data_IF_933243612000
#
_entry.id   IF_933243612000
#
_cell.length_a   1.000
_cell.length_b   1.000
_cell.length_c   1.000
_cell.angle_alpha   90.00
_cell.angle_beta   90.00
_cell.angle_gamma   90.00
#
_symmetry.space_group_name_H-M   'P 1'
#
loop_
_entity.id
_entity.type
_entity.pdbx_description
1 polymer ?
#
# COMPACT_ATOMS: atom_id res chain seq x y z
N UNK A 1 29.42 60.85 31.25
CA UNK A 1 28.14 60.77 31.01
C UNK A 1 28.08 59.90 29.27
N UNK A 2 27.74 59.02 29.36
CA UNK A 2 26.85 58.01 28.85
C UNK A 2 26.05 58.35 27.29
N UNK A 3 26.50 57.71 26.21
CA UNK A 3 25.70 57.17 24.89
C UNK A 3 24.67 57.84 24.40
N UNK A 4 24.97 57.65 23.03
CA UNK A 4 24.34 56.53 21.93
C UNK A 4 24.34 57.12 21.05
N UNK A 5 25.11 55.92 20.30
CA UNK A 5 25.30 55.66 19.04
C UNK A 5 23.78 54.74 18.45
N UNK A 6 23.70 55.03 17.27
CA UNK A 6 22.25 54.63 16.42
C UNK A 6 22.80 54.37 15.20
N UNK A 7 22.79 53.17 14.77
CA UNK A 7 22.99 52.05 13.93
C UNK A 7 21.73 52.19 13.47
N UNK A 8 22.08 52.49 11.72
CA UNK A 8 20.83 52.38 10.88
C UNK A 8 20.77 51.05 9.96
N UNK A 9 19.80 50.07 10.16
CA UNK A 9 20.05 48.74 9.55
C UNK A 9 18.79 48.60 9.02
N UNK A 10 19.24 48.90 7.84
CA UNK A 10 17.83 48.40 6.41
C UNK A 10 18.30 47.25 5.57
N UNK A 11 17.79 46.06 5.98
CA UNK A 11 18.34 45.11 4.75
C UNK A 11 16.96 44.46 4.33
N UNK A 12 16.62 44.25 3.57
CA UNK A 12 15.41 43.76 2.83
C UNK A 12 15.45 42.53 2.19
N UNK A 13 15.43 41.46 2.52
CA UNK A 13 14.81 39.94 1.36
C UNK A 13 15.20 38.97 2.19
N UNK A 14 15.44 37.78 2.13
CA UNK A 14 14.20 37.12 0.85
C UNK A 14 13.76 36.10 1.72
N UNK A 15 12.12 35.91 1.11
CA UNK A 15 11.97 35.02 1.33
C UNK A 15 12.17 33.11 1.50
N UNK A 16 12.24 33.04 2.67
CA UNK A 16 12.28 31.75 3.49
C UNK A 16 11.07 31.06 3.05
N UNK A 17 10.74 30.61 1.51
CA UNK A 17 9.96 29.52 1.09
C UNK A 17 10.32 28.46 2.18
N UNK A 18 8.94 28.00 2.81
CA UNK A 18 8.99 26.98 4.01
C UNK A 18 8.43 25.63 3.18
N UNK A 19 9.88 24.87 2.32
CA UNK A 19 9.75 23.46 1.89
C UNK A 19 9.37 22.97 2.93
N UNK A 20 8.65 21.86 3.01
CA UNK A 20 8.83 20.98 3.91
C UNK A 20 7.40 20.34 4.31
N UNK A 21 6.39 21.22 4.15
CA UNK A 21 4.89 20.24 4.71
C UNK A 21 4.87 19.02 3.70
N UNK A 22 5.35 18.09 3.51
CA UNK A 22 4.72 16.46 3.04
C UNK A 22 5.12 14.94 3.30
N UNK A 23 5.29 15.23 5.03
CA UNK A 23 5.26 14.17 5.72
C UNK A 23 3.93 14.07 6.41
N UNK A 24 3.19 13.35 5.59
CA UNK A 24 2.04 12.69 6.35
C UNK A 24 3.00 11.54 7.48
N UNK A 25 3.70 11.84 8.11
CA UNK A 25 3.78 10.52 9.43
C UNK A 25 2.35 10.88 10.21
N UNK A 26 1.85 9.83 9.87
CA UNK A 26 0.08 9.76 10.82
C UNK A 26 0.03 10.55 12.04
N UNK A 27 -0.17 11.90 12.21
CA UNK A 27 -1.00 11.96 13.26
C UNK A 27 -2.01 12.20 13.31
N UNK A 28 -2.84 11.25 14.22
CA UNK A 28 -3.98 11.38 14.31
C UNK A 28 -4.94 12.03 14.09
N UNK A 29 -4.78 13.28 13.79
CA UNK A 29 -6.38 14.50 14.01
C UNK A 29 -6.58 15.19 12.77
N UNK A 30 -5.74 15.12 11.41
CA UNK A 30 -6.23 16.00 10.15
C UNK A 30 -5.86 15.20 9.07
N UNK A 31 -6.20 13.98 8.76
CA UNK A 31 -6.21 14.33 7.23
C UNK A 31 -7.28 14.72 6.20
N UNK A 32 -6.40 15.10 5.37
CA UNK A 32 -7.17 15.92 4.22
C UNK A 32 -7.32 14.30 3.00
N UNK A 33 -8.69 14.58 3.22
CA UNK A 33 -8.98 13.31 2.20
C UNK A 33 -8.24 13.12 0.82
N UNK A 34 -7.48 11.79 0.54
CA UNK A 34 -6.73 11.85 -0.80
C UNK A 34 -7.25 12.13 -1.91
N UNK A 35 -7.45 12.94 -2.87
CA UNK A 35 -7.97 13.32 -4.24
C UNK A 35 -6.77 12.34 -5.11
N UNK A 36 -7.59 11.56 -6.01
CA UNK A 36 -6.71 10.85 -7.22
C UNK A 36 -6.47 11.70 -7.88
N UNK A 37 -5.26 11.50 -9.01
CA UNK A 37 -5.07 12.33 -9.55
C UNK A 37 -6.12 12.02 -11.02
N UNK A 38 -6.30 12.92 -11.26
CA UNK A 38 -7.37 13.37 -12.72
C UNK A 38 -6.51 12.93 -14.30
N UNK A 39 -6.75 11.77 -14.90
CA UNK A 39 -7.34 10.24 -14.45
C UNK A 39 -6.71 9.93 -13.92
N UNK A 40 -7.51 8.50 -13.12
CA UNK A 40 -6.66 8.20 -12.00
C UNK A 40 -5.11 7.03 -12.60
N UNK A 41 -4.50 7.03 -12.17
CA UNK A 41 -3.49 5.98 -12.50
C UNK A 41 -4.04 4.78 -12.29
N UNK A 42 -4.12 3.71 -13.43
CA UNK A 42 -4.60 2.35 -13.39
C UNK A 42 -3.19 2.17 -14.78
N UNK A 43 -2.86 0.66 -14.56
CA UNK A 43 -2.02 -0.32 -15.47
C UNK A 43 -2.81 -1.19 -15.03
N UNK A 44 -2.70 -2.26 -16.13
CA UNK A 44 -3.20 -3.55 -16.67
C UNK A 44 -2.32 -4.54 -16.31
N UNK A 45 -3.13 -5.20 -15.81
CA UNK A 45 -2.70 -6.11 -14.66
C UNK A 45 -3.82 -7.67 -15.11
N UNK A 46 -3.11 -8.18 -16.18
CA UNK A 46 -4.28 -9.68 -16.50
C UNK A 46 -5.06 -10.06 -15.50
N UNK A 47 -6.15 -11.04 -15.45
CA UNK A 47 -6.98 -11.60 -14.50
C UNK A 47 -6.51 -13.12 -15.27
N UNK A 48 -6.66 -13.58 -13.84
CA UNK A 48 -6.27 -15.27 -14.02
C UNK A 48 -7.81 -15.85 -14.14
N UNK A 49 -7.95 -17.08 -14.68
CA UNK A 49 -9.07 -17.71 -14.71
C UNK A 49 -9.58 -18.27 -13.44
N UNK A 50 -9.01 -18.58 -12.47
CA UNK A 50 -9.60 -18.44 -11.37
C UNK A 50 -10.19 -17.26 -10.80
N UNK A 51 -9.56 -16.47 -10.46
CA UNK A 51 -10.04 -14.77 -10.45
C UNK A 51 -11.56 -13.97 -11.15
N UNK A 52 -11.95 -14.42 -12.45
CA UNK A 52 -12.74 -14.26 -13.46
C UNK A 52 -13.55 -14.84 -12.84
N UNK A 53 -13.56 -16.61 -12.92
CA UNK A 53 -14.25 -16.86 -12.42
C UNK A 53 -15.32 -17.20 -10.92
N UNK A 54 -14.31 -16.46 -9.76
CA UNK A 54 -14.58 -16.23 -8.45
C UNK A 54 -15.50 -15.26 -8.57
N UNK A 55 -14.92 -13.79 -9.40
CA UNK A 55 -15.71 -12.77 -9.43
C UNK A 55 -17.20 -12.83 -10.44
N UNK A 56 -17.10 -13.57 -11.20
CA UNK A 56 -18.53 -14.11 -11.95
C UNK A 56 -19.29 -14.76 -10.88
N UNK A 57 -19.23 -15.39 -9.70
CA UNK A 57 -19.88 -16.14 -9.05
C UNK A 57 -20.60 -14.97 -8.20
N UNK A 58 -19.72 -13.65 -8.04
CA UNK A 58 -20.57 -12.26 -7.14
C UNK A 58 -19.15 -12.57 -6.26
N UNK A 59 -18.63 -12.82 -6.33
CA UNK A 59 -16.97 -13.04 -5.10
C UNK A 59 -17.71 -14.33 -3.87
N UNK A 60 -18.57 -14.99 -4.20
CA UNK A 60 -19.14 -15.93 -2.95
C UNK A 60 -18.20 -16.70 -1.77
N UNK A 61 -18.29 -16.37 -0.89
CA UNK A 61 -17.13 -16.15 0.03
C UNK A 61 -17.18 -18.26 0.32
N UNK A 62 -18.38 -18.81 0.25
CA UNK A 62 -18.79 -20.59 1.20
C UNK A 62 -18.97 -21.15 -0.28
N UNK A 63 -18.32 -20.83 -1.85
CA UNK A 63 -18.87 -21.14 -2.66
C UNK A 63 -17.54 -22.27 -3.46
N UNK A 64 -17.74 -23.09 -4.27
CA UNK A 64 -17.09 -24.22 -5.35
C UNK A 64 -15.99 -23.06 -5.80
N UNK A 65 -16.53 -21.87 -5.99
CA UNK A 65 -15.71 -21.27 -6.85
C UNK A 65 -14.82 -20.35 -5.94
N UNK A 66 -15.12 -19.62 -4.63
CA UNK A 66 -14.42 -19.45 -3.89
C UNK A 66 -12.94 -20.59 -3.32
N UNK A 67 -13.84 -21.58 -2.72
CA UNK A 67 -12.45 -22.81 -2.81
C UNK A 67 -12.06 -22.82 -3.89
N UNK A 68 -11.82 -23.07 -5.14
CA UNK A 68 -10.63 -23.41 -6.13
C UNK A 68 -9.94 -22.09 -6.06
N UNK A 69 -10.36 -20.65 -5.97
CA UNK A 69 -10.09 -19.15 -6.16
C UNK A 69 -8.63 -19.30 -5.12
N UNK A 70 -9.06 -19.64 -3.67
CA UNK A 70 -8.22 -19.44 -2.71
C UNK A 70 -7.30 -20.82 -2.67
N UNK A 71 -7.29 -21.96 -2.74
CA UNK A 71 -6.72 -23.02 -2.92
C UNK A 71 -5.47 -22.61 -3.96
N UNK A 72 -6.08 -22.30 -5.53
CA UNK A 72 -4.86 -21.83 -6.19
C UNK A 72 -4.04 -21.06 -5.63
N UNK A 73 -4.68 -19.73 -5.27
CA UNK A 73 -3.65 -18.46 -4.56
C UNK A 73 -2.79 -19.68 -3.37
N UNK A 74 -3.06 -20.48 -2.57
CA UNK A 74 -2.45 -20.87 -1.52
C UNK A 74 -1.64 -21.72 -2.49
N UNK A 75 -1.41 -22.17 -3.75
CA UNK A 75 -0.51 -23.46 -4.28
C UNK A 75 0.27 -22.56 -4.87
N UNK A 76 0.42 -21.86 -4.76
CA UNK A 76 1.26 -20.13 -5.64
C UNK A 76 2.73 -20.55 -4.27
N UNK A 77 3.69 -20.81 -5.00
CA UNK A 77 5.21 -21.35 -3.95
C UNK A 77 5.44 -20.12 -2.81
N UNK A 78 5.11 -18.62 -3.82
CA UNK A 78 6.22 -16.97 -2.89
C UNK A 78 4.96 -17.11 -1.49
N UNK A 79 3.43 -17.40 -2.49
CA UNK A 79 2.58 -16.80 -1.21
C UNK A 79 2.74 -17.95 0.16
N UNK A 80 2.96 -19.40 -0.48
CA UNK A 80 2.93 -20.18 0.67
C UNK A 80 4.57 -19.95 1.85
N UNK A 81 5.52 -19.64 0.83
CA UNK A 81 6.64 -19.19 1.65
C UNK A 81 6.85 -18.25 2.43
N UNK A 82 5.45 -16.88 2.05
CA UNK A 82 5.51 -15.70 2.92
C UNK A 82 4.73 -15.87 4.25
N UNK A 83 5.83 -15.40 5.59
CA UNK A 83 6.22 -15.84 6.40
C UNK A 83 5.08 -14.41 6.65
N UNK A 84 3.40 -14.53 6.87
CA UNK A 84 2.05 -13.50 7.74
C UNK A 84 2.43 -13.51 8.98
N UNK A 85 1.69 -12.04 9.65
CA UNK A 85 1.90 -11.62 10.52
C UNK A 85 0.94 -12.73 11.15
N UNK A 86 0.59 -12.50 12.54
CA UNK A 86 -0.38 -12.91 13.58
C UNK A 86 -1.44 -11.74 13.52
N UNK A 87 -2.49 -11.80 13.27
CA UNK A 87 -4.00 -10.41 13.95
C UNK A 87 -4.16 -10.64 15.04
N UNK A 88 -3.21 -10.05 16.12
CA UNK A 88 -3.86 -10.37 17.36
C UNK A 88 -5.04 -9.45 17.75
N UNK A 89 -5.68 -8.90 17.05
CA UNK A 89 -7.02 -8.06 16.77
C UNK A 89 -8.23 -9.18 16.62
N UNK A 90 -8.08 -10.55 16.28
CA UNK A 90 -8.85 -11.43 16.38
C UNK A 90 -9.12 -12.28 17.63
N UNK A 91 -10.20 -12.72 18.04
CA UNK A 91 -10.45 -13.81 19.21
C UNK A 91 -9.91 -14.86 19.14
N UNK A 92 -9.23 -15.77 20.13
CA UNK A 92 -8.57 -17.02 20.01
C UNK A 92 -9.61 -18.07 19.31
N UNK A 93 -10.92 -18.12 19.38
CA UNK A 93 -11.89 -18.93 19.26
C UNK A 93 -12.47 -18.67 17.61
N UNK A 94 -12.03 -17.52 17.04
CA UNK A 94 -12.97 -17.11 15.77
C UNK A 94 -12.15 -17.54 14.81
N UNK A 95 -12.53 -18.89 14.62
CA UNK A 95 -11.60 -19.85 13.32
C UNK A 95 -12.01 -19.33 11.80
N UNK A 96 -13.67 -18.95 11.75
CA UNK A 96 -13.72 -18.64 10.87
C UNK A 96 -13.63 -17.09 10.76
N UNK A 97 -12.94 -16.46 11.26
CA UNK A 97 -12.61 -15.22 10.71
C UNK A 97 -11.29 -15.05 10.61
N UNK A 98 -10.50 -16.15 11.25
CA UNK A 98 -8.97 -16.09 11.25
C UNK A 98 -8.52 -16.87 10.28
N UNK A 99 -9.72 -17.91 9.31
CA UNK A 99 -9.53 -18.29 8.05
C UNK A 99 -9.83 -17.40 7.01
N UNK A 100 -10.94 -16.49 6.56
CA UNK A 100 -10.99 -15.69 5.85
C UNK A 100 -9.71 -14.45 6.24
N UNK A 101 -9.71 -13.89 7.35
CA UNK A 101 -8.04 -13.08 7.04
C UNK A 101 -7.04 -13.74 6.63
N UNK A 102 -6.87 -14.86 6.83
CA UNK A 102 -5.68 -15.78 6.62
C UNK A 102 -6.07 -15.48 4.66
N UNK A 103 -7.03 -15.72 4.22
CA UNK A 103 -7.45 -16.03 3.04
C UNK A 103 -7.44 -14.55 1.79
N UNK A 104 -7.96 -13.24 2.77
CA UNK A 104 -7.23 -12.15 2.17
C UNK A 104 -5.90 -11.32 2.14
N UNK A 105 -5.41 -11.90 3.16
CA UNK A 105 -3.61 -11.79 3.28
C UNK A 105 -2.88 -12.50 2.08
N UNK A 106 -2.98 -13.70 2.28
CA UNK A 106 -2.54 -14.22 1.26
C UNK A 106 -2.80 -14.26 -0.68
N UNK A 107 -4.16 -13.56 -0.75
CA UNK A 107 -4.46 -12.95 -1.99
C UNK A 107 -3.86 -11.67 -2.01
N UNK A 108 -3.56 -10.82 -1.09
CA UNK A 108 -2.49 -9.61 -1.28
C UNK A 108 -1.11 -10.04 -1.44
N UNK A 109 -0.93 -10.97 -1.26
CA UNK A 109 0.54 -11.24 -1.08
C UNK A 109 0.49 -12.20 -2.77
N UNK A 110 -0.23 -12.41 -2.90
CA UNK A 110 -0.57 -13.23 -4.35
C UNK A 110 -0.56 -12.00 -5.38
N UNK A 111 -1.42 -10.94 -5.08
CA UNK A 111 -1.71 -9.65 -6.50
C UNK A 111 -0.75 -8.86 -6.38
N UNK A 112 0.17 -8.67 -5.04
CA UNK A 112 1.63 -8.04 -5.01
C UNK A 112 2.39 -8.40 -5.91
N UNK A 113 2.50 -9.97 -6.47
CA UNK A 113 2.97 -10.22 -7.73
C UNK A 113 3.09 -9.46 -9.15
N UNK A 114 1.92 -9.27 -9.01
CA UNK A 114 1.45 -9.03 -9.96
C UNK A 114 1.79 -7.56 -10.54
N UNK A 115 1.76 -6.74 -9.56
CA UNK A 115 1.57 -5.56 -9.44
C UNK A 115 3.31 -4.90 -9.73
N UNK A 116 3.21 -4.55 -11.37
CA UNK A 116 5.01 -3.68 -11.32
C UNK A 116 4.81 -2.08 -10.98
N UNK A 117 6.11 -2.15 -10.50
CA UNK A 117 6.48 -0.80 -10.26
C UNK A 117 6.99 -0.09 -11.27
N UNK A 118 7.04 1.28 -11.52
CA UNK A 118 7.73 2.16 -12.44
C UNK A 118 8.93 2.02 -12.47
N UNK A 119 9.73 1.44 -11.24
CA UNK A 119 11.35 1.09 -11.55
C UNK A 119 11.18 -0.70 -12.19
N UNK A 120 10.34 -1.23 -12.73
CA UNK A 120 10.52 -2.77 -13.30
C UNK A 120 10.03 -3.38 -12.28
N UNK A 121 10.29 -3.58 -10.67
CA UNK A 121 10.30 -4.38 -9.52
C UNK A 121 8.65 -4.57 -9.41
N UNK A 122 8.85 -5.94 -9.33
CA UNK A 122 7.35 -6.09 -8.60
C UNK A 122 7.05 -5.52 -6.83
N UNK A 123 5.72 -5.20 -6.48
CA UNK A 123 5.32 -4.69 -5.37
C UNK A 123 5.67 -6.02 -4.15
N UNK A 124 5.85 -7.06 -4.61
CA UNK A 124 6.58 -8.59 -3.84
C UNK A 124 7.53 -7.98 -3.80
N UNK A 125 8.71 -7.87 -4.51
CA UNK A 125 10.00 -7.24 -4.43
C UNK A 125 10.10 -6.77 -3.22
N UNK A 126 9.49 -5.59 -3.46
CA UNK A 126 10.12 -4.24 -2.61
C UNK A 126 9.33 -4.58 -1.38
N UNK A 127 8.42 -4.90 -0.89
CA UNK A 127 7.82 -5.66 0.38
C UNK A 127 8.69 -6.39 1.13
N UNK A 128 9.82 -7.75 0.29
CA UNK A 128 10.09 -8.78 0.63
C UNK A 128 11.84 -8.48 0.94
N UNK A 129 12.28 -7.70 0.22
CA UNK A 129 13.67 -7.14 0.10
C UNK A 129 13.74 -5.69 0.61
N UNK A 130 12.75 -5.06 0.54
CA UNK A 130 13.34 -3.45 1.43
C UNK A 130 12.44 -3.42 2.46
N UNK A 131 11.27 -3.60 2.43
CA UNK A 131 10.29 -3.62 3.41
C UNK A 131 10.62 -4.45 4.72
N UNK A 132 10.25 -4.59 5.85
CA UNK A 132 10.54 -5.67 6.96
C UNK A 132 9.47 -6.69 6.79
N UNK A 133 9.08 -7.38 5.64
CA UNK A 133 8.21 -8.47 5.23
C UNK A 133 7.23 -7.88 5.32
N UNK A 134 6.02 -8.97 5.49
CA UNK A 134 4.80 -9.04 5.57
C UNK A 134 4.49 -8.97 7.34
N UNK A 135 4.71 -8.33 7.80
CA UNK A 135 4.57 -7.48 9.48
C UNK A 135 3.69 -6.71 9.87
N UNK A 136 2.40 -6.39 9.07
CA UNK A 136 1.35 -5.65 8.95
C UNK A 136 0.03 -6.42 9.21
N UNK A 137 -0.70 -6.89 10.02
CA UNK A 137 -2.09 -7.51 9.97
C UNK A 137 -2.92 -6.41 9.15
N UNK A 138 -3.14 -5.33 8.24
CA UNK A 138 -3.90 -4.35 8.14
C UNK A 138 -3.21 -4.44 6.31
N UNK A 139 -1.91 -5.13 6.26
CA UNK A 139 -1.95 -5.52 4.83
C UNK A 139 -3.08 -7.33 4.16
N UNK A 140 -3.65 -6.83 2.91
CA UNK A 140 -5.26 -7.14 2.68
C UNK A 140 -5.69 -7.19 1.40
N UNK A 141 -6.10 -7.86 1.17
CA UNK A 141 -7.22 -7.92 -0.33
C UNK A 141 -8.85 -8.50 0.17
N UNK A 142 -9.35 -7.67 0.52
CA UNK A 142 -10.89 -7.58 0.61
C UNK A 142 -11.94 -7.22 -0.60
N UNK A 143 -12.69 -8.51 -0.79
CA UNK A 143 -13.59 -8.46 -1.70
C UNK A 143 -14.65 -7.40 -1.78
N UNK A 144 -14.37 -7.02 -3.14
CA UNK A 144 -15.51 -5.50 -3.13
C UNK A 144 -16.62 -5.61 -4.19
N UNK A 145 -17.80 -5.85 -3.31
CA UNK A 145 -19.04 -5.88 -4.40
C UNK A 145 -19.96 -4.58 -4.17
N UNK A 146 -19.59 -3.18 -5.19
CA UNK A 146 -20.43 -2.51 -5.43
C UNK A 146 -21.71 -2.59 -6.35
N UNK A 147 -22.82 -2.25 -6.09
CA UNK A 147 -24.27 -2.16 -6.31
C UNK A 147 -23.61 -1.83 -8.02
N UNK A 148 -23.53 -0.63 -8.39
CA UNK A 148 -23.38 -0.34 -9.90
C UNK A 148 -22.05 -0.65 -10.84
N UNK A 149 -21.17 -1.33 -10.38
CA UNK A 149 -19.78 -1.70 -10.88
C UNK A 149 -19.53 -3.16 -10.54
N UNK A 150 -18.84 -3.46 -11.50
CA UNK A 150 -18.03 -4.82 -11.56
C UNK A 150 -18.04 -5.17 -10.45
N UNK A 151 -17.68 -6.30 -9.84
CA UNK A 151 -17.04 -6.64 -8.22
C UNK A 151 -15.32 -6.65 -8.68
N UNK A 152 -14.79 -6.95 -7.95
CA UNK A 152 -13.56 -6.90 -7.75
C UNK A 152 -12.47 -6.86 -6.46
N UNK A 153 -11.41 -6.44 -5.76
CA UNK A 153 -10.48 -6.34 -4.83
C UNK A 153 -10.28 -4.98 -4.55
N UNK A 154 -9.91 -4.64 -3.19
CA UNK A 154 -9.65 -3.63 -2.39
C UNK A 154 -8.40 -4.17 -1.98
N UNK A 155 -7.07 -3.55 -2.16
CA UNK A 155 -6.21 -4.44 -1.61
C UNK A 155 -5.28 -3.07 -1.02
N UNK A 156 -5.04 -3.69 0.59
CA UNK A 156 -4.28 -2.25 1.21
C UNK A 156 -2.92 -2.86 1.51
N UNK A 157 -1.85 -2.46 0.97
CA UNK A 157 -0.67 -2.40 1.81
C UNK A 157 -0.05 -1.77 2.69
N UNK A 158 0.52 -1.86 3.62
CA UNK A 158 1.09 -1.15 4.46
C UNK A 158 2.21 -1.83 5.11
N UNK A 159 3.46 -0.89 4.79
CA UNK A 159 4.92 -1.27 4.26
C UNK A 159 5.74 -0.92 5.00
N UNK A 160 6.70 -1.20 6.19
CA UNK A 160 7.76 -0.45 7.33
C UNK A 160 8.70 -0.54 6.36
N UNK A 161 9.21 1.22 6.05
CA UNK A 161 10.47 1.19 5.65
C UNK A 161 11.21 1.98 6.74
N UNK A 162 12.46 2.30 6.39
CA UNK A 162 13.02 3.47 7.24
C UNK A 162 12.96 4.73 6.57
N UNK A 163 13.03 5.72 7.48
CA UNK A 163 13.02 6.75 6.86
C UNK A 163 14.94 7.41 6.67
N UNK A 164 14.38 7.48 5.66
CA UNK A 164 16.19 8.66 4.98
C UNK A 164 16.77 9.52 5.94
N UNK A 165 18.03 9.21 6.35
CA UNK A 165 19.09 9.62 7.30
C UNK A 165 18.36 9.46 8.57
N UNK A 166 17.31 9.09 8.99
CA UNK A 166 17.07 8.52 10.36
C UNK A 166 17.07 7.27 10.92
N UNK A 167 17.04 6.76 12.25
CA UNK A 167 17.01 5.62 12.60
C UNK A 167 15.40 5.11 12.74
N UNK A 168 14.49 5.95 12.15
CA UNK A 168 13.18 5.63 12.47
C UNK A 168 12.51 4.79 11.48
N UNK A 169 11.40 3.91 12.13
CA UNK A 169 10.78 3.23 11.16
C UNK A 169 9.35 3.96 10.47
N UNK A 170 9.05 3.83 9.29
CA UNK A 170 7.77 4.94 8.66
C UNK A 170 7.02 3.79 8.31
N UNK A 171 6.13 3.49 8.39
CA UNK A 171 4.95 2.83 7.78
C UNK A 171 3.96 3.97 6.56
N UNK A 172 4.05 2.87 5.31
CA UNK A 172 3.73 3.61 4.60
C UNK A 172 2.33 3.03 3.68
N UNK A 173 1.00 3.29 3.48
CA UNK A 173 0.43 2.75 3.35
C UNK A 173 -0.11 2.65 1.79
N UNK A 174 0.03 1.75 0.67
CA UNK A 174 -0.41 2.06 -0.31
C UNK A 174 -1.56 0.96 -0.89
N UNK A 175 -2.98 1.96 -0.97
CA UNK A 175 -3.97 1.55 -1.40
C UNK A 175 -4.26 0.70 -3.22
N UNK A 176 -4.88 -0.05 -3.64
CA UNK A 176 -5.12 0.00 -4.79
C UNK A 176 -6.68 -0.25 -5.06
N UNK A 177 -7.25 -0.09 -5.76
CA UNK A 177 -8.54 -1.19 -6.25
C UNK A 177 -8.74 -1.87 -7.87
N UNK A 178 -8.59 -3.43 -7.53
CA UNK A 178 -8.57 -4.51 -8.32
C UNK A 178 -9.77 -4.67 -9.44
N UNK A 179 -10.16 -4.09 -10.45
CA UNK A 179 -11.21 -4.19 -11.29
C UNK A 179 -11.13 -5.28 -12.60
N UNK A 180 -11.50 -6.25 -12.82
CA UNK A 180 -10.90 -7.42 -13.60
C UNK A 180 -9.43 -7.25 -13.87
N UNK A 181 -9.20 -6.77 -15.57
CA UNK A 181 -7.58 -6.37 -15.82
C UNK A 181 -7.11 -5.11 -14.91
N UNK A 182 -7.82 -4.05 -14.75
CA UNK A 182 -7.45 -2.96 -14.43
C UNK A 182 -7.14 -3.00 -12.73
N UNK A 183 -6.14 -2.49 -12.66
CA UNK A 183 -5.41 -2.21 -11.53
C UNK A 183 -5.09 -0.86 -10.70
N UNK A 184 -5.85 0.29 -10.56
CA UNK A 184 -6.36 1.85 -9.83
C UNK A 184 -5.33 1.95 -9.06
N UNK A 185 -4.69 3.25 -8.53
CA UNK A 185 -3.93 3.25 -7.65
C UNK A 185 -4.55 4.03 -6.90
N UNK A 186 -5.33 4.13 -5.43
CA UNK A 186 -6.30 4.83 -4.54
C UNK A 186 -5.42 5.57 -3.22
N UNK A 187 -4.11 5.73 -3.31
CA UNK A 187 -3.61 6.73 -2.00
C UNK A 187 -2.18 7.29 -3.28
N UNK A 188 -2.02 8.46 -2.76
CA UNK A 188 -0.58 9.01 -2.92
C UNK A 188 0.69 8.35 -3.03
N UNK A 189 0.68 7.19 -2.49
CA UNK A 189 1.97 6.59 -2.47
C UNK A 189 1.72 5.35 -3.54
N UNK A 190 0.33 4.95 -3.69
CA UNK A 190 0.43 3.79 -4.65
C UNK A 190 0.65 4.45 -6.46
N UNK A 191 0.10 6.12 -6.06
CA UNK A 191 0.38 6.53 -7.60
C UNK A 191 2.29 6.21 -7.89
N UNK A 192 2.42 7.13 -6.85
CA UNK A 192 4.11 6.80 -6.45
C UNK A 192 4.98 5.83 -6.92
N UNK A 193 3.87 4.71 -6.58
CA UNK A 193 4.75 3.32 -6.74
C UNK A 193 4.73 2.69 -8.65
N UNK A 194 3.93 3.23 -8.88
CA UNK A 194 3.37 3.24 -10.50
C UNK A 194 3.90 3.81 -11.22
N UNK A 195 4.15 5.28 -11.09
CA UNK A 195 4.38 6.17 -12.17
C UNK A 195 5.84 6.53 -11.71
N UNK A 196 6.37 6.97 -10.72
CA UNK A 196 7.78 7.41 -9.94
C UNK A 196 9.14 6.24 -9.39
N UNK A 197 9.87 6.04 -10.58
CA UNK A 197 11.01 5.05 -10.47
C UNK A 197 11.68 5.37 -9.54
N UNK A 198 12.09 6.64 -8.83
CA UNK A 198 12.54 6.94 -7.74
C UNK A 198 11.72 7.12 -6.48
N UNK A 199 10.20 6.41 -6.48
CA UNK A 199 9.32 6.59 -5.22
C UNK A 199 10.53 6.46 -3.99
N UNK A 200 11.24 5.53 -3.81
CA UNK A 200 11.61 5.72 -2.22
C UNK A 200 12.57 7.07 -1.78
N UNK A 201 13.21 7.55 -3.07
CA UNK A 201 14.07 8.77 -2.84
C UNK A 201 13.11 9.64 -2.15
N UNK A 202 11.89 10.37 -3.51
CA UNK A 202 10.89 10.92 -3.82
C UNK A 202 9.59 11.33 -2.16
N UNK A 203 10.00 9.87 -1.57
CA UNK A 203 9.24 9.96 -0.58
C UNK A 203 10.27 9.90 0.96
N UNK A 204 11.31 9.94 0.76
CA UNK A 204 12.58 10.14 1.82
C UNK A 204 12.64 8.79 2.58
N UNK A 205 12.35 7.73 1.71
CA UNK A 205 12.44 5.86 2.12
C UNK A 205 13.56 5.75 1.66
N UNK A 206 14.22 4.77 2.69
CA UNK A 206 15.09 3.21 2.33
C UNK A 206 14.97 2.04 3.10
N UNK A 207 15.95 0.70 2.47
CA UNK A 207 15.60 -0.19 2.73
C UNK A 207 15.59 -0.44 4.79
N UNK A 208 15.32 -1.66 5.02
CA UNK A 208 15.20 -1.74 6.07
C UNK A 208 16.79 -2.47 6.63
N UNK A 209 16.71 -3.14 5.66
CA UNK A 209 17.60 -4.15 4.98
C UNK A 209 19.20 -3.50 4.80
N UNK A 210 19.62 -1.79 4.29
CA UNK A 210 20.29 -0.99 4.05
C UNK A 210 21.46 -1.57 5.44
#
# INVERSE_FOLDING_TARGET
MRRIMLAIGVGIGLAGCSEGSWFNTIPASNSVPYLPSSPPVAIVAAATREEVAFLQAGGCGNCREADRFYRFIHADPDVRKSRIPRNMALAEDANLAKKQWVDEVRTAVYFSKRIRLANGQSLFELITRCGKGWDSPATQATLDVPANSPPGFRLQYLISFKKFGQPIGLQMRALFMRRGEQLIANSAFAESLLQNPDFMRANGLRCWSD
#
